data_IF_294076797779
#
_entry.id   IF_294076797779
#
_cell.length_a   1.000
_cell.length_b   1.000
_cell.length_c   1.000
_cell.angle_alpha   90.00
_cell.angle_beta   90.00
_cell.angle_gamma   90.00
#
_symmetry.space_group_name_H-M   'P 1'
#
loop_
_entity.id
_entity.type
_entity.pdbx_description
1 polymer ?
#
# COMPACT_ATOMS: atom_id res chain seq x y z
N UNK A 1 19.74 -2.72 0.62
CA UNK A 1 18.23 -1.59 0.01
C UNK A 1 17.13 -2.87 -0.53
N UNK A 2 16.25 -2.50 -0.22
CA UNK A 2 14.94 -3.22 -0.04
C UNK A 2 14.05 -2.46 -1.19
N UNK A 3 13.20 -2.74 -1.84
CA UNK A 3 11.92 -2.29 -2.54
C UNK A 3 10.83 -2.56 -1.95
N UNK A 4 9.98 -2.31 -1.71
CA UNK A 4 8.34 -2.53 -1.42
C UNK A 4 7.42 -1.86 -2.47
N UNK A 5 6.38 -2.65 -2.67
CA UNK A 5 5.37 -2.09 -3.54
C UNK A 5 3.97 -2.19 -3.03
N UNK A 6 2.94 -1.41 -2.98
CA UNK A 6 1.66 -1.65 -2.55
C UNK A 6 0.59 -0.60 -2.83
N UNK A 7 -0.87 -1.17 -3.30
CA UNK A 7 -1.71 -0.83 -3.62
C UNK A 7 -2.85 -0.07 -2.51
N UNK A 8 -3.14 1.75 -3.19
CA UNK A 8 -3.84 2.12 -2.14
C UNK A 8 -5.37 1.97 -3.06
N UNK A 9 -6.01 1.23 -2.25
CA UNK A 9 -7.30 0.60 -2.68
C UNK A 9 -8.43 0.99 -1.83
N UNK A 10 -9.57 1.79 -2.42
CA UNK A 10 -10.51 2.11 -1.43
C UNK A 10 -11.98 1.73 -2.08
N UNK A 11 -13.03 1.52 -0.74
CA UNK A 11 -14.65 1.54 -1.55
C UNK A 11 -14.94 2.28 -1.68
N UNK A 12 -16.04 2.72 -2.60
CA UNK A 12 -16.78 4.02 -2.91
C UNK A 12 -17.17 4.78 -1.91
N UNK A 13 -17.18 4.66 -0.85
CA UNK A 13 -17.18 5.21 0.45
C UNK A 13 -15.86 6.31 0.92
N UNK A 14 -14.54 5.77 -0.02
CA UNK A 14 -13.25 5.79 0.68
C UNK A 14 -12.83 5.76 1.36
N UNK A 15 -13.26 4.24 2.32
CA UNK A 15 -12.44 3.65 3.28
C UNK A 15 -11.40 2.72 2.59
N UNK A 16 -10.35 2.57 2.88
CA UNK A 16 -8.99 2.22 2.68
C UNK A 16 -8.80 0.38 3.31
N UNK A 17 -8.44 0.17 1.73
CA UNK A 17 -8.20 -1.74 2.20
C UNK A 17 -6.83 -1.89 2.76
N UNK A 18 -6.78 -2.84 3.94
CA UNK A 18 -5.85 -2.88 5.17
C UNK A 18 -6.10 -4.32 4.95
N UNK A 19 -4.82 -4.87 4.90
CA UNK A 19 -4.98 -6.36 4.94
C UNK A 19 -3.59 -6.68 6.55
N UNK A 20 -4.53 -8.19 7.31
CA UNK A 20 -3.75 -8.61 8.41
C UNK A 20 -2.96 -9.81 8.19
N UNK A 21 -1.91 -9.46 8.20
CA UNK A 21 -0.53 -10.66 8.02
C UNK A 21 -0.39 -11.52 8.95
N UNK A 22 -0.65 -12.71 9.48
CA UNK A 22 -0.61 -13.56 10.33
C UNK A 22 0.50 -13.86 11.11
N UNK A 23 1.50 -13.33 11.03
CA UNK A 23 2.84 -13.44 11.72
C UNK A 23 2.85 -11.94 12.31
N UNK A 24 2.33 -11.14 12.12
CA UNK A 24 2.55 -9.42 13.29
C UNK A 24 0.90 -9.00 13.41
N UNK A 25 1.08 -8.24 14.55
CA UNK A 25 -0.11 -7.72 14.92
C UNK A 25 -0.59 -6.52 14.43
N UNK A 26 -0.06 -5.90 13.54
CA UNK A 26 -0.23 -5.22 12.91
C UNK A 26 -0.88 -4.99 11.63
N UNK A 27 -1.12 -3.91 10.64
CA UNK A 27 -2.64 -4.35 9.56
C UNK A 27 -1.05 -3.60 8.53
N UNK A 28 -1.38 -3.93 7.21
CA UNK A 28 -0.62 -3.03 6.40
C UNK A 28 -1.84 -2.93 5.15
N UNK A 29 -0.76 -2.26 4.11
CA UNK A 29 -1.67 -2.09 2.59
C UNK A 29 -1.41 -3.86 1.87
N UNK A 30 -2.10 -4.34 0.75
CA UNK A 30 -1.61 -5.22 0.69
C UNK A 30 -0.84 -4.97 -0.88
N UNK A 31 0.26 -5.38 -0.39
CA UNK A 31 1.77 -5.70 -1.16
C UNK A 31 2.91 -6.25 -0.30
N UNK A 32 4.11 -5.93 -0.82
CA UNK A 32 5.39 -6.69 0.02
C UNK A 32 6.56 -6.16 -0.67
N UNK A 33 7.08 -7.25 -0.83
CA UNK A 33 8.83 -6.85 -0.83
C UNK A 33 8.82 -7.33 -2.60
N UNK A 34 9.54 -6.40 -3.46
CA UNK A 34 9.64 -6.72 -4.82
C UNK A 34 10.76 -7.53 -5.15
N UNK A 35 10.59 -8.59 -5.98
CA UNK A 35 11.96 -9.48 -6.50
C UNK A 35 12.32 -8.63 -7.10
N UNK A 36 13.87 -9.57 -7.55
CA UNK A 36 15.28 -9.02 -8.13
C UNK A 36 14.55 -8.61 -9.55
N UNK A 37 15.28 -7.60 -9.94
CA UNK A 37 14.82 -7.06 -11.25
C UNK A 37 13.13 -6.69 -11.38
N UNK A 38 12.32 -6.53 -10.53
CA UNK A 38 11.08 -6.58 -10.98
C UNK A 38 10.92 -5.47 -10.68
N UNK A 39 10.14 -4.05 -11.73
CA UNK A 39 9.56 -3.22 -11.76
C UNK A 39 8.61 -2.57 -10.48
N UNK A 40 8.59 -2.35 -9.89
CA UNK A 40 7.61 -1.45 -8.68
C UNK A 40 6.44 -1.74 -8.96
N UNK A 41 5.85 -1.30 -10.19
CA UNK A 41 4.51 -1.67 -10.56
C UNK A 41 3.92 -3.05 -11.21
N UNK A 42 4.69 -3.58 -11.12
CA UNK A 42 4.77 -5.20 -11.48
C UNK A 42 4.61 -5.81 -10.38
N UNK A 43 5.71 -5.61 -9.30
CA UNK A 43 5.60 -6.02 -8.38
C UNK A 43 4.10 -5.64 -7.02
N UNK A 44 3.73 -4.79 -7.26
CA UNK A 44 2.50 -4.30 -6.74
C UNK A 44 0.85 -4.97 -7.51
N UNK A 45 1.08 -5.11 -8.74
CA UNK A 45 0.42 -6.02 -9.69
C UNK A 45 0.26 -7.44 -9.00
N UNK A 46 1.82 -8.13 -8.89
CA UNK A 46 2.09 -9.39 -8.69
C UNK A 46 1.15 -9.74 -6.72
N UNK A 47 1.80 -8.59 -6.29
CA UNK A 47 0.83 -8.86 -4.36
C UNK A 47 -0.12 -8.90 -4.51
N UNK A 48 -1.00 -7.63 -4.95
CA UNK A 48 -2.10 -7.50 -5.01
C UNK A 48 -2.86 -8.93 -5.45
N UNK A 49 -2.35 -9.75 -6.80
CA UNK A 49 -3.20 -10.69 -7.54
C UNK A 49 -2.73 -12.10 -6.26
N UNK A 50 -1.53 -12.26 -5.52
CA UNK A 50 -1.45 -13.34 -4.66
C UNK A 50 -1.91 -13.10 -3.61
N UNK A 51 -2.29 -11.94 -2.95
CA UNK A 51 -2.64 -11.51 -1.42
C UNK A 51 -4.18 -11.61 -1.72
N UNK A 52 -5.06 -10.80 -2.43
CA UNK A 52 -6.02 -11.07 -2.68
C UNK A 52 -7.03 -11.22 -3.78
N UNK A 53 -6.37 -12.24 -4.75
CA UNK A 53 -6.57 -12.43 -6.12
C UNK A 53 -7.43 -11.94 -7.11
N UNK A 54 -6.75 -10.57 -7.05
CA UNK A 54 -7.71 -9.55 -7.45
C UNK A 54 -6.76 -9.31 -8.69
N UNK A 55 -6.82 -8.72 -9.86
CA UNK A 55 -6.38 -8.57 -11.22
C UNK A 55 -7.01 -7.02 -11.29
N UNK A 56 -5.59 -6.58 -10.28
CA UNK A 56 -6.43 -4.78 -10.28
C UNK A 56 -5.61 -3.68 -11.13
N UNK A 57 -5.85 -3.06 -12.29
CA UNK A 57 -4.83 -1.99 -12.61
C UNK A 57 -4.30 -1.26 -11.83
N UNK A 58 -3.18 -1.23 -12.17
CA UNK A 58 -1.91 -0.28 -11.33
C UNK A 58 -2.20 0.86 -11.78
N UNK A 59 -2.62 2.25 -11.27
CA UNK A 59 -2.55 3.64 -11.55
C UNK A 59 -1.52 4.41 -11.10
N UNK A 60 -1.28 5.42 -10.90
CA UNK A 60 -0.39 6.22 -10.40
C UNK A 60 0.46 6.44 -9.59
N UNK A 61 1.32 6.63 -9.75
CA UNK A 61 2.28 6.53 -8.73
C UNK A 61 2.41 7.76 -7.44
N UNK A 62 1.69 7.02 -5.99
CA UNK A 62 0.75 7.90 -5.39
C UNK A 62 1.89 8.40 -4.16
N UNK A 63 2.98 7.71 -3.40
CA UNK A 63 3.75 7.75 -2.42
C UNK A 63 4.72 7.44 -2.65
N UNK A 64 6.65 7.88 -2.32
CA UNK A 64 7.26 7.01 -2.46
C UNK A 64 7.70 7.10 -0.81
N UNK A 65 8.18 6.33 -0.02
CA UNK A 65 8.93 6.72 1.14
C UNK A 65 10.17 6.16 1.37
N UNK A 66 11.11 6.70 1.91
CA UNK A 66 12.59 6.02 2.60
C UNK A 66 12.28 5.62 4.11
N UNK A 67 12.03 4.53 4.35
CA UNK A 67 12.38 4.04 5.76
C UNK A 67 14.18 3.36 5.97
N UNK A 68 15.02 4.31 6.95
CA UNK A 68 16.05 4.07 7.04
C UNK A 68 16.54 2.62 7.75
N UNK A 69 17.40 2.19 7.35
CA UNK A 69 17.88 0.70 8.48
C UNK A 69 17.64 0.90 10.10
N UNK A 70 17.22 0.07 10.38
CA UNK A 70 17.01 0.36 12.01
C UNK A 70 16.85 -0.93 12.83
N UNK A 71 17.61 -1.24 13.89
CA UNK A 71 17.51 -2.59 14.41
C UNK A 71 17.29 -3.60 13.98
N UNK A 72 16.18 -4.91 14.03
CA UNK A 72 16.38 -6.16 12.96
C UNK A 72 16.23 -5.81 11.80
N UNK A 73 16.31 -4.58 10.74
CA UNK A 73 15.85 -4.26 9.38
C UNK A 73 17.47 -3.90 9.59
N UNK A 74 18.32 -4.33 8.92
CA UNK A 74 19.38 -4.39 8.85
C UNK A 74 19.57 -3.16 7.46
N UNK A 75 18.91 -3.42 6.42
CA UNK A 75 19.08 -2.09 5.14
C UNK A 75 17.86 -1.32 5.14
N UNK A 76 18.01 -0.58 4.46
CA UNK A 76 17.12 0.43 3.99
C UNK A 76 15.96 0.41 3.01
N UNK A 77 14.55 0.77 3.22
CA UNK A 77 13.59 0.37 2.42
C UNK A 77 13.38 1.40 1.50
N UNK A 78 12.66 1.02 0.32
CA UNK A 78 12.07 2.37 -0.51
C UNK A 78 10.59 1.31 -0.47
N UNK A 79 9.61 2.04 -0.10
CA UNK A 79 8.27 1.70 -0.35
C UNK A 79 7.60 2.86 -1.58
N UNK A 80 6.97 1.99 -2.33
CA UNK A 80 6.46 2.97 -3.31
C UNK A 80 4.86 2.42 -3.41
N UNK A 81 3.66 3.20 -3.22
CA UNK A 81 2.81 3.23 -2.89
C UNK A 81 1.80 3.95 -4.37
N UNK A 82 1.56 3.01 -5.15
CA UNK A 82 0.68 2.49 -5.92
C UNK A 82 -1.04 2.93 -6.04
N UNK A 83 -1.70 3.89 -6.85
CA UNK A 83 -3.33 3.91 -7.45
C UNK A 83 -4.01 2.60 -7.23
N UNK A 84 -4.33 2.04 -6.51
CA UNK A 84 -5.07 0.63 -7.49
C UNK A 84 -6.42 0.67 -7.03
N UNK A 85 -7.36 2.41 -7.57
CA UNK A 85 -8.42 2.39 -7.53
C UNK A 85 -9.44 2.50 -6.72
N UNK A 86 -10.72 1.89 -7.19
CA UNK A 86 -12.19 1.50 -6.22
C UNK A 86 -11.99 0.17 -6.43
N UNK A 87 -12.78 -0.12 -5.43
CA UNK A 87 -13.17 -1.71 -5.40
C UNK A 87 -14.48 -2.12 -5.06
N UNK A 88 -15.65 -1.95 -5.46
CA UNK A 88 -16.97 -1.85 -4.93
C UNK A 88 -17.43 -3.04 -4.77
N UNK A 89 -17.15 -4.39 -5.25
CA UNK A 89 -17.57 -5.90 -4.97
C UNK A 89 -15.93 -6.60 -4.26
N UNK A 90 -16.70 -6.49 -3.59
CA UNK A 90 -15.75 -7.16 -2.02
C UNK A 90 -15.45 -8.93 -1.94
N UNK A 91 -16.85 -9.54 -2.91
CA UNK A 91 -16.99 -11.01 -3.19
C UNK A 91 -15.56 -11.42 -4.29
N UNK A 92 -15.26 -10.60 -4.97
CA UNK A 92 -13.97 -10.99 -5.57
C UNK A 92 -12.80 -11.28 -5.02
N UNK A 93 -12.87 -11.03 -3.47
CA UNK A 93 -11.29 -10.88 -2.84
C UNK A 93 -11.82 -12.62 -2.40
N UNK A 94 -10.25 -12.97 -2.99
CA UNK A 94 -9.79 -14.15 -2.55
C UNK A 94 -8.59 -14.58 -1.71
N UNK A 95 -8.59 -14.48 -0.04
CA UNK A 95 -7.62 -14.20 0.96
C UNK A 95 -6.42 -15.15 0.61
N UNK A 96 -5.29 -15.09 0.54
CA UNK A 96 -4.27 -15.58 0.69
C UNK A 96 -4.62 -16.33 2.44
N UNK A 97 -4.67 -17.54 2.73
CA UNK A 97 -4.93 -17.50 3.82
C UNK A 97 -3.69 -18.50 4.41
N UNK A 98 -2.87 -18.26 3.78
CA UNK A 98 -1.18 -18.95 3.83
C UNK A 98 -0.37 -18.01 4.74
N UNK A 99 -0.63 -16.76 4.68
CA UNK A 99 -0.01 -15.10 4.99
C UNK A 99 -0.84 -14.30 5.63
N UNK A 100 -2.39 -14.13 5.55
CA UNK A 100 -3.11 -13.55 5.64
C UNK A 100 -4.17 -14.14 6.70
N UNK A 101 -4.61 -13.30 7.51
CA UNK A 101 -5.88 -13.85 8.22
C UNK A 101 -7.28 -13.01 7.87
N UNK A 102 -7.25 -12.23 7.63
CA UNK A 102 -8.18 -11.14 7.60
C UNK A 102 -8.08 -10.06 6.28
N UNK A 103 -8.97 -9.47 5.48
CA UNK A 103 -8.86 -7.45 5.43
C UNK A 103 -9.93 -6.82 5.92
N UNK A 104 -9.86 -5.98 5.62
CA UNK A 104 -10.84 -4.80 6.39
C UNK A 104 -10.81 -3.55 5.74
N UNK A 105 -11.86 -2.82 5.33
CA UNK A 105 -11.94 -1.53 4.63
C UNK A 105 -12.14 -0.59 5.98
N UNK A 106 -11.04 0.36 6.41
CA UNK A 106 -11.00 1.01 7.06
C UNK A 106 -10.91 2.74 7.10
N UNK A 107 -11.93 3.73 7.71
CA UNK A 107 -11.89 4.88 7.28
C UNK A 107 -10.50 5.77 7.16
N UNK A 108 -9.85 6.46 6.89
CA UNK A 108 -9.03 7.31 6.50
C UNK A 108 -8.71 7.63 8.24
N UNK A 109 -9.77 8.26 8.78
CA UNK A 109 -9.51 8.45 10.26
C UNK A 109 -8.82 7.83 11.07
N UNK A 110 -9.48 6.10 11.02
CA UNK A 110 -8.60 5.10 12.07
C UNK A 110 -7.62 4.25 11.41
N UNK A 111 -6.86 4.05 10.12
CA UNK A 111 -5.91 3.78 9.71
C UNK A 111 -5.18 3.77 11.08
N UNK A 112 -4.89 5.09 11.50
CA UNK A 112 -3.93 5.29 12.55
C UNK A 112 -3.43 3.99 13.46
N UNK A 113 -4.70 3.84 14.13
CA UNK A 113 -4.98 2.27 15.11
C UNK A 113 -4.57 1.21 14.40
N UNK A 114 -4.49 0.82 13.16
CA UNK A 114 -4.44 -0.42 12.31
C UNK A 114 -2.70 -0.55 12.08
N UNK A 115 -2.47 0.68 11.53
CA UNK A 115 -0.93 0.39 11.08
C UNK A 115 -0.11 1.29 11.73
N UNK A 116 1.58 0.91 11.60
CA UNK A 116 2.85 1.67 12.00
C UNK A 116 2.75 2.69 11.65
N UNK A 117 3.30 3.81 12.62
CA UNK A 117 3.11 5.15 11.97
C UNK A 117 3.46 5.36 10.53
N UNK A 118 4.90 4.92 10.10
CA UNK A 118 5.31 5.37 8.55
C UNK A 118 4.36 4.94 7.90
N UNK A 119 4.01 3.61 7.80
CA UNK A 119 2.29 3.18 6.73
C UNK A 119 1.42 3.89 7.16
N UNK A 120 1.51 4.76 8.15
CA UNK A 120 -0.11 5.58 8.25
C UNK A 120 0.02 7.12 7.51
N UNK A 121 1.41 7.02 7.62
CA UNK A 121 2.15 8.34 6.78
C UNK A 121 1.79 8.32 5.41
N UNK A 122 2.12 7.09 5.13
CA UNK A 122 2.16 7.02 3.86
C UNK A 122 0.57 6.65 2.85
N UNK A 123 0.11 6.02 3.53
CA UNK A 123 -2.30 5.62 3.49
C UNK A 123 -2.36 7.36 3.36
N UNK A 124 -1.54 8.65 4.24
CA UNK A 124 -2.25 9.83 4.48
C UNK A 124 -1.92 10.61 3.05
N UNK A 125 -0.45 10.50 2.84
CA UNK A 125 0.05 11.00 1.85
C UNK A 125 -0.51 10.59 0.16
N UNK A 126 -0.39 9.36 0.26
CA UNK A 126 -1.11 8.90 -1.49
C UNK A 126 -2.41 8.87 -1.47
N UNK A 127 -3.35 9.40 -0.20
CA UNK A 127 -4.97 9.70 -0.24
C UNK A 127 -5.32 11.21 -0.47
N UNK A 128 -3.66 11.62 0.69
CA UNK A 128 -3.93 13.60 -0.59
C UNK A 128 -3.44 13.61 -2.20
N UNK A 129 -2.95 12.76 -2.36
CA UNK A 129 -2.15 12.81 -3.79
C UNK A 129 -2.82 11.97 -5.08
N UNK A 130 -3.79 10.85 -4.82
CA UNK A 130 -4.60 11.01 -5.33
C UNK A 130 -6.02 12.35 -5.30
N UNK A 131 -6.71 12.58 -4.04
CA UNK A 131 -7.16 13.92 -4.36
C UNK A 131 -6.56 14.96 -4.50
N UNK A 132 -5.42 15.17 -5.06
CA UNK A 132 -5.29 16.31 -5.64
C UNK A 132 -5.26 16.89 -7.08
N UNK A 133 -6.10 15.89 -7.58
CA UNK A 133 -6.64 15.63 -8.99
C UNK A 133 -5.58 15.20 -9.88
N UNK A 134 -5.51 13.89 -10.19
CA UNK A 134 -4.47 13.98 -11.34
C UNK A 134 -4.85 14.81 -12.65
N UNK A 135 -5.20 15.77 -12.84
CA UNK A 135 -5.42 15.99 -14.10
C UNK A 135 -4.91 14.55 -15.37
N UNK A 136 -5.66 14.22 -15.98
CA UNK A 136 -5.42 13.20 -16.99
C UNK A 136 -3.93 13.77 -17.57
N UNK A 137 -2.58 13.17 -17.31
CA UNK A 137 -1.64 13.75 -17.88
C UNK A 137 -0.57 14.50 -17.20
N UNK A 138 -0.98 15.16 -16.49
CA UNK A 138 -0.61 15.45 -15.42
C UNK A 138 -0.21 14.92 -14.33
N UNK A 139 0.95 15.25 -14.06
CA UNK A 139 1.49 14.46 -13.02
C UNK A 139 1.28 14.68 -11.54
N UNK A 140 0.09 14.51 -10.99
CA UNK A 140 -0.98 14.54 -9.87
C UNK A 140 0.70 13.74 -9.15
N UNK A 141 1.69 14.37 -8.69
CA UNK A 141 2.49 13.77 -8.36
C UNK A 141 2.99 13.30 -7.43
N UNK A 142 3.46 12.07 -7.40
CA UNK A 142 3.66 11.41 -6.02
C UNK A 142 4.29 12.18 -4.76
N UNK A 143 4.07 11.88 -4.27
CA UNK A 143 4.40 12.52 -2.45
C UNK A 143 5.30 11.66 -2.00
N UNK A 144 7.02 12.50 -2.00
CA UNK A 144 7.96 11.76 -1.13
C UNK A 144 7.88 12.03 0.15
N UNK A 145 7.66 10.84 1.07
CA UNK A 145 7.39 10.43 2.48
C UNK A 145 8.96 10.62 3.22
N UNK A 146 9.19 11.66 3.72
CA UNK A 146 10.57 11.65 4.34
C UNK A 146 10.16 10.69 5.69
N UNK A 147 11.46 9.57 5.93
CA UNK A 147 10.85 8.76 7.17
C UNK A 147 11.39 10.14 8.10
N UNK A 148 10.26 9.89 9.13
CA UNK A 148 9.53 10.09 10.18
C UNK A 148 10.80 9.77 10.97
N UNK A 149 11.31 10.33 11.89
CA UNK A 149 12.65 10.05 12.82
C UNK A 149 11.54 9.40 13.92
N UNK A 150 11.78 8.33 14.38
CA UNK A 150 11.24 7.19 15.06
C UNK A 150 11.70 8.21 16.60
#
# INVERSE_FOLDING_TARGET
MYGTAAALITSPSGDVLLVKPNYRDLWSLPGGILEHGEAPHVGCAREVREELGLSVPVGPLLAVDWVAAEGARPRPIVAFVFDGGVLADVSAIVLQESELDEFRFVPPSAVAGFLPPHMTARVIAGLRARGSGAEPGGGGGAVYVPATAG
#
